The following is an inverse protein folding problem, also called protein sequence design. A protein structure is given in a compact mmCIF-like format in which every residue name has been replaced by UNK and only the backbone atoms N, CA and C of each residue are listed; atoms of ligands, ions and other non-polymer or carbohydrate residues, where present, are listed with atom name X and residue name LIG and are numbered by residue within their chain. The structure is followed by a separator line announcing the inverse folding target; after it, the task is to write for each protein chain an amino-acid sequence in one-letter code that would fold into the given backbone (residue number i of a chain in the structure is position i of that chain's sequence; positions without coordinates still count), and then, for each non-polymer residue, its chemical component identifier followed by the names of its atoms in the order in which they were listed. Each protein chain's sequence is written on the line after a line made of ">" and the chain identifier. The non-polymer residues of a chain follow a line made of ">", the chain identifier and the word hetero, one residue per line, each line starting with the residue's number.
data_IF_060792592156
#
_entry.id   IF_060792592156
#
_cell.length_a   1.000
_cell.length_b   1.000
_cell.length_c   1.000
_cell.angle_alpha   90.00
_cell.angle_beta   90.00
_cell.angle_gamma   90.00
#
_symmetry.space_group_name_H-M   'P 1'
#
loop_
_entity.id
_entity.type
_entity.pdbx_description
1 polymer ?
#
# COMPACT_ATOMS: atom_id res chain seq x y z
N UNK A 1 2.13 14.91 4.45
CA UNK A 1 2.23 13.95 3.36
C UNK A 1 0.81 13.15 3.25
N UNK A 2 -0.63 14.11 3.02
CA UNK A 2 -1.86 12.65 2.34
C UNK A 2 -1.43 11.88 0.90
N UNK A 3 -2.55 11.59 0.75
CA UNK A 3 -2.39 10.55 -0.51
C UNK A 3 -2.52 11.58 -2.24
N UNK A 4 -3.00 13.02 -2.04
CA UNK A 4 -3.09 13.46 -2.82
C UNK A 4 -1.34 14.34 -2.84
N UNK A 5 -0.54 14.63 -1.68
CA UNK A 5 0.53 14.82 -1.75
C UNK A 5 1.30 13.97 -2.71
N UNK A 6 1.10 12.78 -2.21
CA UNK A 6 2.11 11.92 -2.70
C UNK A 6 1.47 11.54 -4.43
N UNK A 7 0.37 11.87 -4.78
CA UNK A 7 0.35 11.75 -5.90
C UNK A 7 1.13 12.91 -7.02
N UNK A 8 1.10 14.12 -6.56
CA UNK A 8 1.82 14.98 -6.98
C UNK A 8 3.38 14.74 -7.01
N UNK A 9 3.80 14.66 -6.16
CA UNK A 9 5.03 13.92 -5.64
C UNK A 9 5.62 12.98 -6.95
N UNK A 10 4.76 12.17 -6.92
CA UNK A 10 4.77 10.99 -7.56
C UNK A 10 4.88 11.54 -9.21
N UNK A 11 4.37 12.51 -9.46
CA UNK A 11 4.22 12.73 -11.32
C UNK A 11 5.16 13.75 -11.27
N UNK A 12 5.34 14.78 -10.77
CA UNK A 12 6.95 15.09 -10.56
C UNK A 12 7.94 15.12 -11.11
N UNK A 13 8.11 13.75 -9.97
CA UNK A 13 9.47 12.97 -9.84
C UNK A 13 9.52 11.31 -11.19
N UNK A 14 8.57 11.26 -11.23
CA UNK A 14 8.13 10.21 -12.80
C UNK A 14 8.05 10.90 -14.20
N UNK A 15 7.97 12.06 -13.96
CA UNK A 15 7.59 13.08 -15.33
C UNK A 15 6.35 12.40 -15.50
N UNK A 16 5.35 11.85 -15.30
CA UNK A 16 4.38 11.22 -15.66
C UNK A 16 3.12 12.44 -15.24
N UNK A 17 1.96 12.48 -15.78
CA UNK A 17 0.32 12.79 -15.99
C UNK A 17 0.25 13.02 -14.60
N UNK A 18 -0.48 13.81 -14.02
CA UNK A 18 -1.05 13.74 -12.43
C UNK A 18 -1.97 12.39 -12.65
N UNK A 19 -2.71 12.23 -13.58
CA UNK A 19 -3.67 11.42 -13.82
C UNK A 19 -2.91 10.05 -13.52
N UNK A 20 -1.95 9.91 -14.67
CA UNK A 20 -1.34 8.23 -14.54
C UNK A 20 0.01 8.43 -13.52
N UNK A 21 -0.26 8.75 -12.12
CA UNK A 21 0.61 8.94 -11.54
C UNK A 21 -0.12 8.60 -10.55
N UNK A 22 -1.67 9.26 -10.69
CA UNK A 22 -2.82 8.57 -9.57
C UNK A 22 -3.54 7.38 -9.64
N UNK A 23 -3.40 6.94 -10.76
CA UNK A 23 -3.61 5.59 -11.08
C UNK A 23 -2.47 4.61 -11.12
N UNK A 24 -1.09 4.75 -10.59
CA UNK A 24 -0.23 3.96 -10.60
C UNK A 24 -0.10 3.80 -8.86
N UNK A 25 -0.38 5.30 -8.11
CA UNK A 25 -0.40 4.82 -6.58
C UNK A 25 -1.47 4.04 -6.56
N UNK A 26 -3.15 4.54 -6.96
CA UNK A 26 -4.12 3.70 -6.93
C UNK A 26 -3.85 2.59 -6.80
N UNK A 27 -3.47 1.96 -7.87
CA UNK A 27 -2.86 0.54 -8.00
C UNK A 27 -2.26 0.15 -7.43
N UNK A 28 -0.94 0.50 -6.81
CA UNK A 28 -0.01 -0.17 -5.98
C UNK A 28 -0.59 0.28 -4.39
N UNK A 29 -1.34 1.12 -3.83
CA UNK A 29 -1.85 1.64 -2.55
C UNK A 29 -3.49 1.43 -1.96
N UNK A 30 -4.25 1.14 -3.22
CA UNK A 30 -5.68 0.69 -3.11
C UNK A 30 -5.57 -0.27 -1.69
N UNK A 31 -6.78 -0.03 -1.00
CA UNK A 31 -6.30 -0.56 0.41
C UNK A 31 -8.08 -1.56 0.11
N UNK A 32 -8.58 -1.55 -1.04
CA UNK A 32 -9.25 -2.66 -1.28
C UNK A 32 -8.41 -3.87 -1.95
N UNK A 33 -8.92 -5.31 -1.37
CA UNK A 33 -8.05 -6.23 -1.76
C UNK A 33 -7.90 -6.82 -2.67
N UNK A 34 -8.80 -6.45 -3.48
CA UNK A 34 -9.10 -6.62 -4.85
C UNK A 34 -8.54 -5.81 -5.86
N UNK A 35 -7.87 -4.62 -5.62
CA UNK A 35 -7.84 -3.84 -6.48
C UNK A 35 -6.60 -3.14 -6.39
N UNK A 36 -5.53 -3.27 -5.28
CA UNK A 36 -4.73 -2.78 -4.70
C UNK A 36 -3.40 -4.25 -4.82
N UNK A 37 -2.22 -3.95 -5.56
CA UNK A 37 -0.97 -5.13 -5.85
C UNK A 37 -0.82 -4.93 -4.55
N UNK A 38 -0.51 -4.52 -3.66
CA UNK A 38 0.27 -4.87 -2.39
C UNK A 38 -0.87 -5.67 -1.51
N UNK A 39 -2.61 -5.06 -1.51
CA UNK A 39 -3.32 -5.67 -0.52
C UNK A 39 -3.69 -6.69 -0.79
N UNK A 40 -3.66 -7.09 -2.39
CA UNK A 40 -4.33 -8.12 -2.63
C UNK A 40 -3.43 -9.54 -2.66
N UNK A 41 -2.06 -9.62 -3.03
CA UNK A 41 -0.73 -10.56 -2.42
C UNK A 41 -0.82 -10.75 -1.12
N UNK A 42 -1.06 -9.49 -0.11
CA UNK A 42 -0.99 -9.77 1.14
C UNK A 42 -1.91 -10.62 1.62
N UNK A 43 -3.11 -10.40 1.00
CA UNK A 43 -4.62 -10.92 1.33
C UNK A 43 -4.67 -12.52 1.13
N UNK A 44 -3.90 -12.73 -0.06
CA UNK A 44 -3.58 -13.99 -0.51
C UNK A 44 -2.53 -15.05 0.15
N UNK A 45 -1.75 -14.31 1.41
CA UNK A 45 -0.66 -14.89 2.02
C UNK A 45 0.66 -14.35 2.02
N UNK A 46 0.88 -14.19 0.13
CA UNK A 46 1.95 -13.50 0.01
C UNK A 46 2.55 -12.95 0.81
N UNK A 47 4.15 -13.06 0.74
CA UNK A 47 5.14 -11.90 1.11
C UNK A 47 5.25 -10.79 -0.12
N UNK A 48 4.98 -9.46 -0.04
CA UNK A 48 5.56 -8.54 -1.03
C UNK A 48 6.80 -7.74 0.07
N UNK A 49 8.00 -8.23 -0.63
CA UNK A 49 9.28 -7.81 -0.68
C UNK A 49 9.87 -6.35 -1.46
N UNK A 50 9.74 -5.20 -1.53
CA UNK A 50 10.25 -4.20 -1.68
C UNK A 50 11.29 -3.84 -1.46
N UNK A 51 12.84 -3.96 -1.79
CA UNK A 51 14.19 -3.80 -1.64
C UNK A 51 14.56 -2.27 -1.19
N UNK A 52 14.86 -1.99 -0.48
CA UNK A 52 15.01 -0.40 -0.18
C UNK A 52 13.85 0.61 0.44
N UNK A 53 12.66 -0.39 0.19
CA UNK A 53 11.33 0.51 0.91
C UNK A 53 10.42 -0.35 2.08
N UNK A 54 10.89 -1.68 2.48
CA UNK A 54 9.69 -1.87 3.16
C UNK A 54 9.36 -3.68 2.62
N UNK A 55 8.82 -4.06 3.58
CA UNK A 55 8.26 -5.66 3.52
C UNK A 55 6.91 -5.95 4.16
N UNK A 56 6.24 -6.06 3.44
CA UNK A 56 4.33 -5.91 3.79
C UNK A 56 4.20 -7.85 3.39
N UNK A 57 3.72 -8.21 4.87
CA UNK A 57 3.12 -9.44 5.03
C UNK A 57 2.36 -9.51 5.95
N UNK A 58 1.02 -10.96 5.95
CA UNK A 58 -0.01 -10.78 6.37
C UNK A 58 0.61 -11.56 8.23
N UNK A 59 0.12 -11.15 9.18
CA UNK A 59 0.47 -11.53 10.71
C UNK A 59 -0.62 -12.04 11.15
N UNK A 60 -0.57 -13.45 11.64
CA UNK A 60 -1.61 -13.91 12.16
C UNK A 60 -1.44 -13.57 14.07
N UNK A 61 -2.20 -13.18 14.39
CA UNK A 61 -2.31 -12.44 15.71
C UNK A 61 -2.92 -13.32 16.67
N UNK A 62 -2.39 -14.20 17.82
CA UNK A 62 -3.06 -14.94 18.70
C UNK A 62 -4.00 -14.00 19.68
N UNK A 63 -5.27 -14.78 20.27
CA UNK A 63 -6.25 -14.05 21.28
C UNK A 63 -4.96 -13.40 22.30
N UNK A 64 -5.81 -12.23 22.62
CA UNK A 64 -4.76 -11.86 24.20
C UNK A 64 -5.84 -11.76 24.74
N UNK A 65 -5.78 -10.84 26.21
CA UNK A 65 -6.43 -10.76 26.89
C UNK A 65 -6.86 -8.75 27.25
N UNK A 66 -7.58 -8.30 26.71
CA UNK A 66 -7.90 -6.81 26.88
C UNK A 66 -7.64 -5.96 28.22
N UNK A 67 -7.81 -5.32 28.41
CA UNK A 67 -7.72 -4.77 30.04
C UNK A 67 -8.79 -3.33 29.36
N UNK A 68 -9.27 -2.67 30.25
CA UNK A 68 -10.15 -1.70 29.82
C UNK A 68 -9.15 -0.22 30.26
N UNK A 69 -8.61 0.69 29.90
CA UNK A 69 -7.35 1.12 29.88
C UNK A 69 -7.55 1.91 31.08
#
# INVERSE_FOLDING_TARGET
>A
MNKTELIEQVARKSNLSKAAARRAVDAIFSTVPTEGIIASAVASGDRVQITGFGTFEQRKRKKRNGRNP
#
